data_IF_345020035850
#
_entry.id   IF_345020035850
#
_cell.length_a   1.000
_cell.length_b   1.000
_cell.length_c   1.000
_cell.angle_alpha   90.00
_cell.angle_beta   90.00
_cell.angle_gamma   90.00
#
_symmetry.space_group_name_H-M   'P 1'
#
loop_
_entity.id
_entity.type
_entity.pdbx_description
1 polymer ?
#
# COMPACT_ATOMS: atom_id res chain seq x y z
N UNK A 1 -14.20 -90.21 -68.19
CA UNK A 1 -14.60 -88.34 -68.03
C UNK A 1 -16.48 -88.15 -67.62
N UNK A 2 -16.84 -89.16 -68.33
CA UNK A 2 -18.46 -89.88 -67.38
C UNK A 2 -18.58 -89.45 -66.01
N UNK A 3 -18.06 -90.20 -65.45
CA UNK A 3 -18.08 -90.56 -63.92
C UNK A 3 -17.55 -89.37 -63.29
N UNK A 4 -16.06 -88.38 -63.73
CA UNK A 4 -15.92 -87.65 -63.11
C UNK A 4 -16.73 -86.14 -63.29
N UNK A 5 -17.89 -86.12 -64.33
CA UNK A 5 -18.94 -85.11 -64.52
C UNK A 5 -19.93 -85.22 -62.92
N UNK A 6 -20.33 -86.58 -62.90
CA UNK A 6 -22.06 -86.94 -62.02
C UNK A 6 -21.24 -86.89 -60.89
N UNK A 7 -20.01 -86.93 -60.34
CA UNK A 7 -19.24 -86.85 -59.03
C UNK A 7 -19.15 -85.52 -59.09
N UNK A 8 -18.63 -84.53 -59.90
CA UNK A 8 -18.84 -82.65 -59.91
C UNK A 8 -20.50 -82.29 -59.27
N UNK A 9 -21.67 -82.91 -60.62
CA UNK A 9 -22.86 -82.46 -60.34
C UNK A 9 -23.10 -83.09 -58.91
N UNK A 10 -22.84 -84.31 -57.87
CA UNK A 10 -23.15 -84.46 -56.67
C UNK A 10 -22.68 -83.69 -55.73
N UNK A 11 -21.42 -83.46 -56.02
CA UNK A 11 -20.52 -82.39 -54.97
C UNK A 11 -21.37 -80.77 -55.30
N UNK A 12 -21.93 -79.90 -56.37
CA UNK A 12 -22.36 -79.12 -56.41
C UNK A 12 -23.76 -79.36 -55.64
N UNK A 13 -24.57 -80.17 -56.06
CA UNK A 13 -25.84 -80.22 -55.27
C UNK A 13 -26.17 -80.46 -53.52
N UNK A 14 -24.79 -81.22 -53.39
CA UNK A 14 -24.18 -81.25 -51.42
C UNK A 14 -23.99 -79.97 -51.27
N UNK A 15 -23.23 -79.36 -52.06
CA UNK A 15 -22.46 -77.44 -51.57
C UNK A 15 -24.00 -76.71 -51.91
N UNK A 16 -25.01 -76.75 -52.44
CA UNK A 16 -26.42 -76.20 -52.81
C UNK A 16 -27.32 -76.51 -51.63
N UNK A 17 -27.27 -77.80 -50.96
CA UNK A 17 -28.01 -78.03 -49.75
C UNK A 17 -27.48 -77.89 -48.37
N UNK A 18 -26.21 -77.42 -48.38
CA UNK A 18 -25.37 -76.91 -47.52
C UNK A 18 -26.02 -75.50 -47.21
N UNK A 19 -25.64 -74.39 -48.12
CA UNK A 19 -25.84 -73.64 -48.09
C UNK A 19 -27.45 -73.05 -48.03
N UNK A 20 -28.23 -74.15 -48.53
CA UNK A 20 -30.06 -73.53 -48.33
C UNK A 20 -30.55 -74.42 -46.44
N UNK A 21 -29.47 -75.25 -45.91
CA UNK A 21 -29.21 -75.32 -44.89
C UNK A 21 -28.68 -73.94 -43.47
N UNK A 22 -27.41 -73.73 -44.37
CA UNK A 22 -26.61 -72.28 -43.75
C UNK A 22 -27.52 -71.12 -43.41
N UNK A 23 -28.53 -70.96 -44.77
CA UNK A 23 -29.09 -69.81 -45.14
C UNK A 23 -30.88 -69.89 -44.25
N UNK A 24 -31.05 -71.06 -43.80
CA UNK A 24 -32.09 -71.02 -42.90
C UNK A 24 -31.87 -71.00 -41.21
N UNK A 25 -30.75 -71.62 -41.03
CA UNK A 25 -30.00 -71.20 -39.56
C UNK A 25 -29.53 -69.43 -39.06
N UNK A 26 -29.46 -69.50 -40.34
CA UNK A 26 -29.17 -67.70 -40.04
C UNK A 26 -30.66 -66.89 -40.26
N UNK A 27 -31.29 -66.84 -40.73
CA UNK A 27 -32.58 -66.64 -40.97
C UNK A 27 -33.02 -66.74 -39.13
N UNK A 28 -33.34 -67.89 -38.97
CA UNK A 28 -33.61 -68.33 -37.48
C UNK A 28 -33.07 -67.60 -36.22
N UNK A 29 -31.50 -67.52 -36.58
CA UNK A 29 -30.46 -66.73 -35.29
C UNK A 29 -30.78 -65.11 -35.75
N UNK A 30 -31.16 -64.39 -36.90
CA UNK A 30 -32.00 -63.32 -37.04
C UNK A 30 -33.01 -63.15 -36.24
N UNK A 31 -34.30 -64.29 -36.48
CA UNK A 31 -35.56 -63.63 -35.75
C UNK A 31 -35.64 -63.77 -34.16
N UNK A 32 -34.63 -64.67 -34.00
CA UNK A 32 -34.31 -64.66 -32.27
C UNK A 32 -33.72 -63.62 -31.58
N UNK A 33 -32.80 -62.81 -32.76
CA UNK A 33 -32.03 -61.82 -31.95
C UNK A 33 -33.24 -60.33 -32.13
N UNK A 34 -33.76 -60.26 -33.37
CA UNK A 34 -34.92 -59.60 -33.62
C UNK A 34 -36.09 -59.58 -31.94
N UNK A 35 -36.16 -60.50 -31.55
CA UNK A 35 -37.01 -61.12 -30.98
C UNK A 35 -36.47 -60.23 -29.35
N UNK A 36 -35.35 -60.63 -29.07
CA UNK A 36 -34.30 -60.02 -28.07
C UNK A 36 -34.49 -58.87 -27.75
N UNK A 37 -34.08 -58.27 -29.13
CA UNK A 37 -33.91 -56.30 -29.25
C UNK A 37 -35.25 -56.02 -29.12
N UNK A 38 -36.16 -56.56 -29.68
CA UNK A 38 -37.59 -55.96 -29.09
C UNK A 38 -38.11 -56.23 -27.72
N UNK A 39 -37.60 -57.67 -26.73
CA UNK A 39 -37.98 -57.39 -25.40
C UNK A 39 -36.71 -56.29 -24.43
N UNK A 40 -35.99 -56.24 -25.30
CA UNK A 40 -35.01 -55.44 -24.50
C UNK A 40 -35.34 -53.85 -24.75
N UNK A 41 -36.23 -53.20 -25.76
CA UNK A 41 -36.64 -52.33 -26.25
C UNK A 41 -37.73 -51.85 -25.33
N UNK A 42 -38.19 -52.37 -24.90
CA UNK A 42 -39.56 -52.69 -24.23
C UNK A 42 -39.56 -52.25 -22.65
N UNK A 43 -38.61 -53.57 -22.11
CA UNK A 43 -37.85 -52.81 -20.76
C UNK A 43 -37.46 -51.63 -20.71
N UNK A 44 -36.41 -51.35 -22.00
CA UNK A 44 -36.03 -50.23 -21.84
C UNK A 44 -36.76 -48.73 -21.56
N UNK A 45 -37.73 -49.08 -22.67
CA UNK A 45 -38.81 -48.21 -22.63
C UNK A 45 -39.81 -48.00 -21.08
N UNK A 46 -39.98 -48.74 -20.57
CA UNK A 46 -40.66 -49.00 -19.38
C UNK A 46 -39.91 -48.46 -18.25
N UNK A 47 -38.52 -48.66 -18.44
CA UNK A 47 -37.01 -47.82 -17.34
C UNK A 47 -37.15 -46.60 -17.68
N UNK A 48 -37.43 -46.05 -18.76
CA UNK A 48 -37.36 -44.63 -18.97
C UNK A 48 -38.65 -43.80 -18.65
N UNK A 49 -39.64 -44.55 -18.88
CA UNK A 49 -40.71 -44.05 -18.20
C UNK A 49 -40.71 -43.74 -16.33
N UNK A 50 -40.41 -44.65 -16.20
CA UNK A 50 -39.99 -44.88 -14.67
C UNK A 50 -39.20 -43.13 -14.44
N UNK A 51 -37.68 -43.66 -14.65
CA UNK A 51 -36.91 -41.91 -14.56
C UNK A 51 -37.67 -41.16 -15.02
N UNK A 52 -38.41 -40.23 -16.33
CA UNK A 52 -38.94 -39.62 -16.21
C UNK A 52 -39.90 -39.09 -15.16
N UNK A 53 -40.54 -39.83 -14.93
CA UNK A 53 -41.63 -40.18 -13.41
C UNK A 53 -40.64 -39.63 -12.07
N UNK A 54 -39.33 -39.52 -12.04
CA UNK A 54 -39.10 -39.53 -10.83
C UNK A 54 -38.59 -38.09 -11.24
N UNK A 55 -37.84 -37.95 -12.26
CA UNK A 55 -37.65 -36.78 -12.85
C UNK A 55 -38.43 -34.99 -12.84
N UNK A 56 -39.25 -35.37 -12.94
CA UNK A 56 -40.41 -34.66 -13.13
C UNK A 56 -40.78 -34.69 -11.80
N UNK A 57 -41.26 -35.41 -10.80
CA UNK A 57 -41.28 -35.06 -9.17
C UNK A 57 -40.01 -34.18 -9.26
N UNK A 58 -38.74 -34.68 -8.99
CA UNK A 58 -37.42 -33.69 -8.58
C UNK A 58 -37.97 -32.25 -9.07
N UNK A 59 -38.51 -32.54 -10.08
CA UNK A 59 -38.48 -30.69 -10.73
C UNK A 59 -38.63 -29.79 -10.32
N UNK A 60 -40.31 -30.51 -9.84
CA UNK A 60 -40.90 -29.43 -8.54
C UNK A 60 -40.33 -29.32 -7.59
N UNK A 61 -39.97 -29.85 -6.80
CA UNK A 61 -38.85 -29.70 -5.68
C UNK A 61 -37.86 -28.98 -6.14
N UNK A 62 -37.04 -28.89 -6.54
CA UNK A 62 -36.31 -28.33 -7.66
C UNK A 62 -36.34 -26.88 -7.97
N UNK A 63 -37.86 -26.37 -8.59
CA UNK A 63 -38.21 -25.47 -8.76
C UNK A 63 -38.18 -24.16 -7.44
N UNK A 64 -39.06 -24.80 -5.97
CA UNK A 64 -39.34 -24.36 -5.59
C UNK A 64 -38.32 -24.11 -4.41
N UNK A 65 -37.27 -25.03 -4.43
CA UNK A 65 -35.61 -24.45 -3.79
C UNK A 65 -35.13 -23.60 -4.58
N UNK A 66 -35.07 -23.74 -5.42
CA UNK A 66 -34.79 -22.50 -6.66
C UNK A 66 -35.47 -21.04 -6.32
N UNK A 67 -36.48 -21.06 -6.58
CA UNK A 67 -37.34 -19.67 -5.71
C UNK A 67 -36.96 -19.26 -4.36
N UNK A 68 -36.96 -20.49 -3.53
CA UNK A 68 -36.65 -20.01 -2.59
C UNK A 68 -35.10 -19.05 -2.11
N UNK A 69 -34.39 -19.58 -2.90
CA UNK A 69 -32.85 -19.18 -3.08
C UNK A 69 -32.74 -17.89 -3.70
N UNK A 70 -32.91 -17.86 -4.82
CA UNK A 70 -33.27 -16.49 -5.32
C UNK A 70 -33.95 -15.18 -4.58
N UNK A 71 -34.71 -15.51 -3.78
CA UNK A 71 -35.61 -14.57 -2.89
C UNK A 71 -34.52 -14.58 -1.62
N UNK A 72 -33.90 -14.81 -1.26
CA UNK A 72 -32.68 -15.13 -0.35
C UNK A 72 -31.30 -14.10 -0.73
N UNK A 73 -31.33 -14.76 -2.11
CA UNK A 73 -30.12 -13.47 -2.90
C UNK A 73 -31.00 -12.31 -2.72
N UNK A 74 -31.70 -12.26 -3.39
CA UNK A 74 -32.27 -11.16 -3.53
C UNK A 74 -32.47 -10.29 -2.55
N UNK A 75 -32.61 -10.81 -1.14
CA UNK A 75 -32.46 -9.96 0.55
C UNK A 75 -31.55 -9.74 0.73
N UNK A 76 -29.81 -10.68 -0.30
CA UNK A 76 -28.81 -10.00 0.85
C UNK A 76 -28.40 -9.12 -0.04
N UNK A 77 -28.88 -9.33 -1.34
CA UNK A 77 -28.42 -8.15 -1.99
C UNK A 77 -28.89 -6.34 -1.55
N UNK A 78 -30.28 -6.55 -1.74
CA UNK A 78 -30.93 -5.52 -1.37
C UNK A 78 -30.38 -4.88 0.67
N UNK A 79 -30.09 -5.90 1.35
CA UNK A 79 -29.19 -5.54 2.58
C UNK A 79 -28.25 -5.04 2.01
N UNK A 80 -27.19 -5.58 1.35
CA UNK A 80 -25.93 -4.81 1.18
C UNK A 80 -26.24 -3.58 0.44
N UNK A 81 -27.05 -3.04 -0.39
CA UNK A 81 -27.40 -2.04 -1.04
C UNK A 81 -27.66 -0.92 0.22
N UNK A 82 -28.24 -1.60 0.92
CA UNK A 82 -28.50 -0.64 1.94
C UNK A 82 -27.73 0.01 3.14
N UNK A 83 -27.02 -1.38 3.45
CA UNK A 83 -25.65 -0.61 3.88
C UNK A 83 -24.72 0.07 3.44
N UNK A 84 -24.61 -0.16 2.17
CA UNK A 84 -23.36 0.89 0.85
C UNK A 84 -24.21 2.00 0.79
N UNK A 85 -25.39 2.21 0.88
CA UNK A 85 -26.27 3.53 1.27
C UNK A 85 -25.88 4.57 2.55
N UNK A 86 -26.17 3.86 3.46
CA UNK A 86 -25.96 4.21 4.81
C UNK A 86 -24.43 4.36 4.74
N UNK A 87 -23.52 3.88 4.08
CA UNK A 87 -22.24 4.44 4.69
C UNK A 87 -21.75 5.38 3.78
N UNK A 88 -22.00 5.55 2.85
CA UNK A 88 -22.42 6.97 1.60
C UNK A 88 -22.61 7.69 2.65
N UNK A 89 -23.95 8.05 3.23
CA UNK A 89 -24.21 9.32 3.99
C UNK A 89 -23.21 9.47 5.32
N UNK A 90 -23.20 8.56 6.11
CA UNK A 90 -22.02 8.37 7.05
C UNK A 90 -20.98 9.62 6.56
N UNK A 91 -20.28 8.74 5.45
CA UNK A 91 -19.00 9.12 4.85
C UNK A 91 -19.13 10.48 4.89
N UNK A 92 -20.34 11.10 3.63
CA UNK A 92 -20.69 12.88 3.73
C UNK A 92 -20.97 13.42 4.54
N UNK A 93 -21.25 12.90 5.65
CA UNK A 93 -22.05 13.55 6.82
C UNK A 93 -20.40 13.93 7.62
N UNK A 94 -19.72 12.87 7.63
CA UNK A 94 -18.31 13.08 8.22
C UNK A 94 -17.39 14.00 7.27
N UNK A 95 -17.33 13.94 5.95
CA UNK A 95 -16.56 15.30 5.00
C UNK A 95 -16.99 16.48 5.16
N UNK A 96 -18.28 16.60 5.43
CA UNK A 96 -19.07 18.26 5.47
C UNK A 96 -18.49 18.63 6.87
N UNK A 97 -18.67 17.59 7.57
CA UNK A 97 -18.02 18.34 9.03
C UNK A 97 -16.25 18.43 9.41
N UNK A 98 -15.56 17.69 8.78
CA UNK A 98 -14.32 17.64 8.26
C UNK A 98 -14.09 18.81 7.27
N UNK A 99 -14.66 19.22 6.18
CA UNK A 99 -14.37 20.56 5.35
C UNK A 99 -14.93 22.00 6.15
N UNK A 100 -16.19 21.51 7.10
CA UNK A 100 -16.49 23.11 7.85
C UNK A 100 -15.02 23.33 8.94
N UNK A 101 -14.66 22.26 9.21
CA UNK A 101 -13.08 22.39 10.34
C UNK A 101 -12.22 23.04 9.48
N UNK A 102 -12.01 22.50 8.42
CA UNK A 102 -11.21 22.59 7.80
C UNK A 102 -11.24 24.42 7.20
N UNK A 103 -12.33 24.92 6.86
CA UNK A 103 -12.82 26.52 6.95
C UNK A 103 -12.57 26.88 7.29
N UNK A 104 -12.41 26.98 8.98
CA UNK A 104 -12.32 27.62 10.06
C UNK A 104 -11.14 27.77 10.28
N UNK A 105 -9.35 26.56 10.16
CA UNK A 105 -8.54 26.35 10.22
C UNK A 105 -7.78 26.84 9.02
N UNK A 106 -8.39 26.57 8.17
CA UNK A 106 -7.28 26.71 6.57
C UNK A 106 -6.65 28.29 6.12
N UNK A 107 -5.82 28.35 7.25
CA UNK A 107 -5.23 29.38 6.20
C UNK A 107 -5.18 30.14 5.05
N UNK A 108 -5.92 31.12 5.08
CA UNK A 108 -6.28 31.76 3.64
C UNK A 108 -4.63 32.67 3.86
N UNK A 109 -3.67 32.38 2.55
CA UNK A 109 -2.50 32.66 2.56
C UNK A 109 -2.37 32.92 0.92
N UNK A 110 -2.10 34.30 0.58
CA UNK A 110 -1.80 34.63 -1.14
C UNK A 110 -1.00 33.22 -1.56
N UNK A 111 -1.14 33.01 -3.05
CA UNK A 111 -0.35 32.25 -3.62
C UNK A 111 0.67 32.87 -4.54
N UNK A 112 1.89 32.91 -3.12
CA UNK A 112 3.10 33.63 -3.38
C UNK A 112 4.13 32.51 -4.05
N UNK A 113 4.05 32.59 -5.40
CA UNK A 113 5.50 31.85 -6.07
C UNK A 113 6.81 31.39 -5.52
N UNK A 114 6.95 33.07 -5.02
CA UNK A 114 8.43 33.22 -4.80
C UNK A 114 8.59 32.85 -3.18
N UNK A 115 7.55 32.21 -2.40
CA UNK A 115 7.15 31.61 -1.07
C UNK A 115 8.74 30.67 -1.10
N UNK A 116 8.38 29.44 -2.26
CA UNK A 116 9.37 28.65 -1.98
C UNK A 116 10.76 29.05 -2.03
N UNK A 117 11.45 30.12 -2.76
CA UNK A 117 12.59 29.85 -3.26
C UNK A 117 12.89 31.41 -2.02
N UNK A 118 12.34 31.96 -1.25
CA UNK A 118 12.97 33.09 -0.70
C UNK A 118 13.05 32.39 0.70
N UNK A 119 14.39 33.05 1.30
CA UNK A 119 14.85 32.65 2.27
C UNK A 119 13.90 33.05 3.66
N UNK A 120 13.65 31.43 4.59
CA UNK A 120 12.91 31.53 5.75
C UNK A 120 13.03 32.95 6.75
N UNK A 121 12.43 33.70 7.32
CA UNK A 121 12.79 34.72 8.07
C UNK A 121 13.69 33.97 9.47
N UNK A 122 13.72 33.65 10.01
CA UNK A 122 14.63 32.42 10.86
C UNK A 122 16.39 32.38 10.15
N UNK A 123 16.42 31.94 8.68
CA UNK A 123 17.80 32.06 8.11
C UNK A 123 18.07 33.38 7.62
N UNK A 124 16.92 34.51 7.15
CA UNK A 124 17.76 35.97 7.23
C UNK A 124 18.07 36.04 8.48
N UNK A 125 17.48 36.29 9.51
CA UNK A 125 17.69 36.43 10.98
C UNK A 125 19.39 35.58 11.38
N UNK A 126 19.78 35.08 11.20
CA UNK A 126 20.60 34.18 10.79
C UNK A 126 21.95 34.92 9.82
N UNK A 127 21.63 35.14 9.21
CA UNK A 127 22.51 36.12 8.01
C UNK A 127 22.56 37.62 8.30
N UNK A 128 22.08 38.12 8.91
CA UNK A 128 22.28 39.26 9.46
C UNK A 128 23.51 39.68 10.30
N UNK A 129 24.16 40.31 9.44
CA UNK A 129 25.39 40.42 10.86
C UNK A 129 24.46 41.06 12.04
N UNK A 130 24.97 41.50 13.08
CA UNK A 130 24.67 41.76 14.32
C UNK A 130 24.81 43.17 14.02
N UNK A 131 23.33 43.57 15.17
CA UNK A 131 23.10 44.75 14.91
C UNK A 131 24.78 45.46 15.06
N UNK A 132 24.62 46.99 13.79
CA UNK A 132 26.07 47.98 14.52
C UNK A 132 26.44 48.33 15.54
N UNK A 133 25.00 48.23 16.33
CA UNK A 133 24.99 48.78 17.67
C UNK A 133 25.11 47.63 19.11
N UNK A 134 25.07 46.59 18.69
CA UNK A 134 25.23 45.46 19.79
C UNK A 134 26.46 44.60 19.83
N UNK A 135 27.10 44.56 21.01
CA UNK A 135 27.90 43.81 21.20
C UNK A 135 27.70 42.49 21.33
N UNK A 136 28.13 41.87 20.36
CA UNK A 136 28.63 40.34 20.06
C UNK A 136 28.36 39.85 21.42
N UNK A 137 27.77 38.86 21.96
CA UNK A 137 27.65 38.48 23.29
C UNK A 137 28.60 37.39 23.41
N UNK A 138 28.82 36.64 21.98
CA UNK A 138 30.24 35.65 21.42
C UNK A 138 31.21 36.33 21.09
N UNK A 139 31.71 37.47 21.02
CA UNK A 139 32.53 37.67 20.50
C UNK A 139 33.23 38.40 21.92
N UNK A 140 34.93 37.57 22.38
CA UNK A 140 35.63 37.99 23.28
C UNK A 140 35.37 39.47 23.43
N UNK A 141 35.89 40.75 24.78
CA UNK A 141 36.58 41.61 24.57
C UNK A 141 37.93 41.97 24.43
N UNK A 142 39.07 40.90 24.43
CA UNK A 142 39.73 40.84 24.32
C UNK A 142 40.58 39.71 23.43
N UNK A 143 41.20 39.90 22.90
CA UNK A 143 41.87 38.95 21.58
C UNK A 143 43.01 38.21 22.63
N UNK A 144 42.50 36.39 22.87
CA UNK A 144 43.74 35.29 23.49
C UNK A 144 44.42 35.09 22.32
N UNK A 145 45.65 35.01 22.50
CA UNK A 145 46.83 34.10 21.72
C UNK A 145 47.44 33.02 22.68
N UNK A 146 46.81 32.65 23.32
CA UNK A 146 47.16 31.53 23.84
C UNK A 146 46.93 29.48 23.43
N UNK A 147 47.71 28.92 23.54
CA UNK A 147 47.19 27.23 23.10
C UNK A 147 46.75 26.31 23.94
N UNK A 148 46.79 26.54 25.18
CA UNK A 148 46.54 26.37 26.31
C UNK A 148 45.18 26.34 27.22
N UNK A 149 44.10 25.87 27.29
CA UNK A 149 43.00 25.75 28.08
C UNK A 149 43.30 26.09 29.79
N UNK A 150 44.28 25.93 30.28
CA UNK A 150 44.55 26.34 31.35
C UNK A 150 45.31 27.94 31.32
N UNK A 151 45.57 27.81 30.46
CA UNK A 151 46.70 29.47 30.15
C UNK A 151 44.92 30.66 30.44
N UNK A 152 44.13 30.06 29.51
CA UNK A 152 43.03 30.80 29.52
C UNK A 152 42.26 31.16 30.57
N UNK A 153 41.66 29.74 31.12
CA UNK A 153 41.07 29.99 32.42
C UNK A 153 41.98 30.84 34.04
N UNK A 154 43.30 31.21 33.91
CA UNK A 154 44.37 31.58 34.56
C UNK A 154 44.30 33.27 34.21
N UNK A 155 43.83 33.69 33.23
CA UNK A 155 44.04 34.85 32.70
C UNK A 155 42.54 35.73 33.74
N UNK A 156 43.02 35.98 34.42
CA UNK A 156 42.48 37.54 35.58
C UNK A 156 41.38 38.45 34.53
N UNK A 157 41.54 38.67 32.98
CA UNK A 157 40.67 39.43 32.39
C UNK A 157 39.27 38.89 31.95
N UNK A 158 39.53 37.60 31.79
CA UNK A 158 38.52 36.88 30.95
C UNK A 158 37.47 36.35 32.47
N UNK A 159 38.18 36.16 33.48
CA UNK A 159 37.66 35.74 34.65
C UNK A 159 36.67 37.27 35.09
N UNK A 160 37.13 38.52 34.97
CA UNK A 160 36.48 39.48 35.05
C UNK A 160 35.47 39.77 34.17
N UNK A 161 35.41 39.46 32.98
CA UNK A 161 34.78 39.30 31.74
C UNK A 161 33.24 38.98 32.03
N UNK A 162 34.06 37.41 32.32
CA UNK A 162 32.81 36.37 32.47
C UNK A 162 31.77 37.04 34.12
N UNK A 163 32.47 37.70 35.09
CA UNK A 163 31.56 37.89 35.88
C UNK A 163 31.10 38.93 35.45
N UNK A 164 31.24 39.66 34.85
CA UNK A 164 30.29 41.33 34.39
C UNK A 164 29.35 40.69 33.31
N UNK A 165 29.84 39.70 32.33
CA UNK A 165 28.32 38.75 31.65
C UNK A 165 27.66 38.23 32.32
N UNK A 166 28.01 37.71 33.25
CA UNK A 166 27.19 37.05 34.57
C UNK A 166 26.47 37.80 35.43
N UNK A 167 26.83 39.11 35.53
CA UNK A 167 26.12 39.88 36.13
C UNK A 167 25.05 41.30 35.63
N UNK A 168 25.41 40.98 34.00
CA UNK A 168 24.29 41.77 33.02
C UNK A 168 25.52 42.98 33.14
N UNK A 169 26.20 43.61 33.58
CA UNK A 169 27.11 44.88 33.41
C UNK A 169 28.09 45.12 32.16
N UNK A 170 28.70 44.38 31.60
CA UNK A 170 29.47 44.30 30.51
C UNK A 170 29.47 45.69 29.66
N UNK A 171 28.47 45.78 29.10
CA UNK A 171 28.46 47.22 28.62
C UNK A 171 28.33 48.86 29.45
N UNK A 172 28.56 48.55 30.79
CA UNK A 172 28.76 49.70 31.38
C UNK A 172 29.92 50.61 31.16
N UNK A 173 30.19 51.76 31.36
CA UNK A 173 31.23 52.49 31.44
C UNK A 173 31.73 52.30 32.60
N UNK A 174 31.58 52.19 33.86
CA UNK A 174 32.21 51.20 35.17
C UNK A 174 33.10 49.92 34.52
N UNK A 175 32.35 48.95 33.64
CA UNK A 175 33.00 48.34 33.93
C UNK A 175 33.99 48.22 32.58
N UNK A 176 34.14 48.92 31.45
CA UNK A 176 34.87 49.39 30.42
C UNK A 176 36.01 49.88 31.09
N UNK A 177 35.73 50.65 32.27
CA UNK A 177 36.94 51.48 33.01
C UNK A 177 38.05 50.40 33.97
N UNK A 178 37.22 49.44 34.36
CA UNK A 178 37.72 48.95 35.53
C UNK A 178 38.46 47.57 34.82
N UNK A 179 37.81 47.19 33.57
CA UNK A 179 38.45 46.42 32.63
C UNK A 179 39.76 46.80 31.89
N UNK A 180 39.81 48.13 31.70
CA UNK A 180 41.17 49.05 31.03
C UNK A 180 42.02 48.68 32.21
N UNK A 181 42.10 48.67 33.41
CA UNK A 181 43.02 48.65 34.66
C UNK A 181 43.40 47.34 35.23
N UNK A 182 42.68 46.70 34.15
CA UNK A 182 43.38 44.85 34.12
C UNK A 182 44.51 44.29 33.66
N UNK A 183 45.94 44.13 34.07
CA UNK A 183 46.82 43.80 33.32
C UNK A 183 46.71 42.38 33.06
N UNK A 184 47.66 41.96 31.87
CA UNK A 184 47.28 40.39 31.47
C UNK A 184 48.49 39.87 32.26
N UNK A 185 47.86 38.48 32.70
CA UNK A 185 48.80 37.68 33.39
C UNK A 185 50.50 37.66 33.23
N UNK A 186 51.25 38.43 31.96
CA UNK A 186 52.45 38.93 31.48
C UNK A 186 52.54 40.11 30.93
N UNK A 187 53.07 41.17 31.42
CA UNK A 187 53.17 42.38 30.85
C UNK A 187 53.85 42.15 29.43
N UNK A 188 53.59 43.00 28.38
CA UNK A 188 54.53 42.76 27.28
C UNK A 188 55.77 43.19 27.40
N UNK A 189 56.41 42.98 26.86
CA UNK A 189 57.65 42.69 25.84
C UNK A 189 57.99 44.04 26.51
N UNK A 190 59.20 44.85 27.00
CA UNK A 190 59.70 46.15 26.97
C UNK A 190 59.67 46.81 25.38
N UNK A 191 59.81 46.03 24.76
CA UNK A 191 60.48 46.12 22.78
C UNK A 191 58.85 46.25 22.15
N UNK A 192 58.19 45.85 22.95
CA UNK A 192 57.00 45.73 22.39
C UNK A 192 55.75 46.97 22.98
N UNK A 193 56.18 48.14 22.67
CA UNK A 193 55.25 49.17 23.26
C UNK A 193 54.25 49.09 22.10
N UNK A 194 53.09 49.05 22.47
CA UNK A 194 51.95 49.56 21.83
C UNK A 194 51.11 50.68 23.12
N UNK A 195 51.02 52.13 22.31
CA UNK A 195 50.09 53.37 23.52
C UNK A 195 48.91 53.31 23.56
N UNK A 196 48.12 52.64 24.59
CA UNK A 196 46.82 53.44 24.96
C UNK A 196 46.53 53.57 26.31
N UNK A 197 47.13 54.73 26.23
CA UNK A 197 47.08 56.31 27.10
C UNK A 197 45.63 56.32 26.67
N UNK A 198 44.53 56.09 27.53
CA UNK A 198 43.35 56.89 27.65
C UNK A 198 43.53 57.95 28.71
N UNK A 199 43.80 59.20 28.05
CA UNK A 199 44.15 60.34 29.61
C UNK A 199 42.98 60.71 30.22
N UNK A 200 43.26 60.96 31.26
CA UNK A 200 42.06 61.26 32.13
C UNK A 200 40.65 62.24 32.01
#
# INVERSE_FOLDING_TARGET
MRIAEEERLAQEEKVKQRRKKDKEKIKQRHEVLEEQRRKQAEVDKIRLEELQKRQAAQAIVDAERVKHREQLEQQKIQAQHKKAEEQRQLEYEKECRLEALREKVRVVAEVDPYRVIKDTENWQHRRMPAPADGVNMHQPLFDIHTFNSGQISSDPRLKLETKLRDAGLHNTDYARHVMARVEPPKPPRKDTFHTLKLGD
#
